data_IF_843772388209
#
_entry.id   IF_843772388209
#
_cell.length_a   1.000
_cell.length_b   1.000
_cell.length_c   1.000
_cell.angle_alpha   90.00
_cell.angle_beta   90.00
_cell.angle_gamma   90.00
#
_symmetry.space_group_name_H-M   'P 1'
#
loop_
_entity.id
_entity.type
_entity.pdbx_description
1 polymer ?
#
# COMPACT_ATOMS: atom_id res chain seq x y z
N UNK A 1 16.86 -2.74 12.50
CA UNK A 1 16.19 -4.02 12.01
C UNK A 1 15.74 -3.73 10.32
N UNK A 2 16.27 -4.61 9.22
CA UNK A 2 15.60 -4.34 7.97
C UNK A 2 14.01 -4.91 7.56
N UNK A 3 13.35 -4.29 6.96
CA UNK A 3 11.93 -4.70 6.73
C UNK A 3 11.51 -4.53 5.32
N UNK A 4 10.94 -5.60 4.75
CA UNK A 4 10.66 -5.82 3.11
C UNK A 4 9.17 -5.88 3.33
N UNK A 5 8.50 -4.98 2.42
CA UNK A 5 7.04 -5.14 2.86
C UNK A 5 6.74 -5.38 1.22
N UNK A 6 5.82 -5.92 1.15
CA UNK A 6 5.19 -6.37 -0.43
C UNK A 6 3.67 -5.69 -0.14
N UNK A 7 3.42 -4.73 -1.36
CA UNK A 7 2.17 -4.14 -1.00
C UNK A 7 1.05 -5.05 -2.29
N UNK A 8 0.24 -5.13 -1.72
CA UNK A 8 -1.00 -5.64 -3.05
C UNK A 8 -2.36 -4.56 -2.43
N UNK A 9 -3.00 -4.24 -4.13
CA UNK A 9 -4.21 -3.66 -3.93
C UNK A 9 -5.81 -3.75 -3.54
N UNK A 10 -5.63 -5.22 -3.53
CA UNK A 10 -6.85 -5.93 -3.29
C UNK A 10 -7.26 -6.07 -2.31
N UNK A 11 -6.28 -6.05 -1.29
CA UNK A 11 -6.56 -5.88 0.21
C UNK A 11 -6.30 -4.72 1.13
N UNK A 12 -6.29 -3.72 0.29
CA UNK A 12 -5.87 -2.40 0.86
C UNK A 12 -7.47 -1.66 1.57
N UNK A 13 -7.10 -1.00 2.73
CA UNK A 13 -8.66 -0.49 3.04
C UNK A 13 -8.87 0.27 2.68
N UNK A 14 -10.58 0.27 2.70
CA UNK A 14 -11.04 1.18 1.86
C UNK A 14 -11.34 0.76 0.06
N UNK A 15 -10.80 -0.24 -0.27
CA UNK A 15 -10.84 -1.07 -1.25
C UNK A 15 -12.32 -2.14 -1.26
N UNK A 16 -13.41 -1.86 -2.05
CA UNK A 16 -14.52 -2.84 -2.34
C UNK A 16 -15.02 -3.29 -3.31
N UNK A 17 -14.17 -2.63 -4.45
CA UNK A 17 -14.67 -2.88 -5.81
C UNK A 17 -13.00 -3.54 -6.39
N UNK A 18 -13.19 -4.02 -7.61
CA UNK A 18 -12.04 -4.52 -8.76
C UNK A 18 -11.94 -3.21 -9.60
N UNK A 19 -12.78 -2.31 -9.75
CA UNK A 19 -12.23 -1.05 -10.89
C UNK A 19 -11.09 -0.41 -9.91
N UNK A 20 -11.09 -0.40 -8.67
CA UNK A 20 -10.41 0.44 -7.58
C UNK A 20 -9.02 -0.13 -7.88
N UNK A 21 -8.83 -1.15 -8.70
CA UNK A 21 -7.61 -1.77 -8.66
C UNK A 21 -7.24 -2.08 -10.25
N UNK A 22 -7.92 -1.23 -11.31
CA UNK A 22 -7.39 -1.84 -12.60
C UNK A 22 -6.94 -0.62 -13.43
N UNK A 23 -5.50 -0.54 -13.75
CA UNK A 23 -5.26 0.47 -14.47
C UNK A 23 -6.75 1.03 -15.89
N UNK A 24 -6.76 2.32 -16.18
CA UNK A 24 -7.55 2.39 -16.73
C UNK A 24 -9.18 2.70 -17.05
N UNK A 25 -9.46 2.04 -15.25
CA UNK A 25 -10.52 2.69 -14.78
C UNK A 25 -10.90 3.88 -13.95
N UNK A 26 -12.06 5.04 -14.22
CA UNK A 26 -11.82 6.04 -13.26
C UNK A 26 -12.02 6.23 -11.60
N UNK A 27 -11.72 5.26 -11.32
CA UNK A 27 -11.70 4.65 -10.03
C UNK A 27 -10.55 4.16 -9.33
N UNK A 28 -9.19 4.05 -10.24
CA UNK A 28 -7.62 3.80 -9.99
C UNK A 28 -7.59 4.33 -9.21
N UNK A 29 -7.35 5.90 -9.62
CA UNK A 29 -6.81 6.94 -8.68
C UNK A 29 -7.42 7.03 -7.35
N UNK A 30 -8.54 6.70 -7.07
CA UNK A 30 -8.90 6.47 -5.66
C UNK A 30 -7.98 5.27 -5.02
N UNK A 31 -8.26 4.67 -5.41
CA UNK A 31 -7.64 3.46 -5.38
C UNK A 31 -6.47 3.30 -5.09
N UNK A 32 -5.20 3.83 -5.35
CA UNK A 32 -3.82 4.36 -5.14
C UNK A 32 -3.50 5.45 -4.40
N UNK A 33 -4.50 6.10 -4.06
CA UNK A 33 -4.16 7.14 -3.10
C UNK A 33 -4.34 6.38 -1.54
N UNK A 34 -5.32 4.92 -1.43
CA UNK A 34 -5.98 4.90 -0.37
C UNK A 34 -4.41 3.27 -0.28
N UNK A 35 -4.05 3.21 -1.07
CA UNK A 35 -2.97 1.64 -1.18
C UNK A 35 -1.85 2.90 -0.43
N UNK A 36 -1.61 3.79 -0.92
CA UNK A 36 -0.50 4.74 -0.56
C UNK A 36 -0.95 5.28 0.91
N UNK A 37 -1.89 5.53 1.48
CA UNK A 37 -2.32 5.26 2.51
C UNK A 37 -1.88 4.36 3.88
N UNK A 38 -2.52 3.60 3.25
CA UNK A 38 -1.83 1.45 4.04
C UNK A 38 -0.42 1.62 4.10
N UNK A 39 -0.09 1.67 3.07
CA UNK A 39 1.48 1.76 2.67
C UNK A 39 2.65 2.91 3.39
N UNK A 40 1.76 3.63 3.49
CA UNK A 40 2.83 4.61 4.30
C UNK A 40 2.25 4.53 6.24
N UNK A 41 1.57 4.45 6.17
CA UNK A 41 0.82 3.89 7.61
C UNK A 41 1.39 2.50 8.61
N UNK A 42 1.78 1.71 7.55
CA UNK A 42 2.87 0.18 7.99
C UNK A 42 3.98 0.66 7.65
N UNK A 43 4.60 1.66 6.96
CA UNK A 43 5.98 2.22 6.92
C UNK A 43 5.83 3.09 8.30
N UNK A 44 5.09 4.13 8.39
CA UNK A 44 5.48 4.86 10.36
C UNK A 44 5.61 3.32 11.13
N UNK A 45 4.78 2.68 11.27
CA UNK A 45 5.17 2.02 12.27
C UNK A 45 5.69 1.11 12.24
N UNK A 46 6.64 1.08 11.55
CA UNK A 46 7.86 -0.35 11.17
C UNK A 46 8.66 0.36 12.14
N UNK A 47 9.23 2.00 11.31
CA UNK A 47 10.35 2.79 12.01
C UNK A 47 9.56 3.09 13.34
N UNK A 48 8.23 3.30 13.79
CA UNK A 48 8.13 3.70 15.27
C UNK A 48 8.63 1.93 16.38
N UNK A 49 8.43 1.06 15.63
CA UNK A 49 8.96 0.02 16.26
C UNK A 49 10.23 -0.22 15.81
N UNK A 50 11.21 0.45 15.83
CA UNK A 50 12.57 0.68 15.66
C UNK A 50 13.26 -0.26 14.48
N UNK A 51 12.43 -0.41 13.18
CA UNK A 51 12.97 -0.53 11.89
C UNK A 51 14.03 0.59 11.44
N UNK A 52 15.36 0.43 10.78
CA UNK A 52 16.53 1.05 10.43
C UNK A 52 16.47 1.39 8.91
N UNK A 53 15.97 0.55 8.13
CA UNK A 53 14.95 0.81 6.54
C UNK A 53 14.33 -0.18 6.30
N UNK A 54 13.18 0.23 5.73
CA UNK A 54 12.08 -0.34 4.68
C UNK A 54 11.76 0.16 3.56
N UNK A 55 12.16 -1.61 2.83
CA UNK A 55 12.07 -1.47 1.26
C UNK A 55 11.07 -2.04 0.96
N UNK A 56 9.71 -0.78 0.52
CA UNK A 56 8.34 -1.53 -0.28
C UNK A 56 8.64 -1.54 -1.98
N UNK A 57 7.51 -3.21 -1.77
CA UNK A 57 7.74 -3.32 -3.42
C UNK A 57 6.48 -3.76 -4.01
N UNK A 58 6.26 -2.67 -4.97
CA UNK A 58 4.87 -2.52 -5.45
C UNK A 58 4.66 -4.42 -5.86
N UNK A 59 3.51 -4.99 -5.74
CA UNK A 59 3.27 -6.41 -6.57
C UNK A 59 2.13 -6.40 -6.82
N UNK A 60 1.28 -5.44 -7.13
CA UNK A 60 0.01 -5.26 -7.77
C UNK A 60 -0.03 -5.57 -8.88
#
# INVERSE_FOLDING_TARGET
>A
MKIYLLCDMEGTSGIWRVTQTQPGQPEYQQGRELLMADVNAAIAGAFDGGATEVVACDTH
#
